data_IF_710814253833
#
_entry.id   IF_710814253833
#
_cell.length_a   1.000
_cell.length_b   1.000
_cell.length_c   1.000
_cell.angle_alpha   90.00
_cell.angle_beta   90.00
_cell.angle_gamma   90.00
#
_symmetry.space_group_name_H-M   'P 1'
#
loop_
_entity.id
_entity.type
_entity.pdbx_description
1 polymer ?
#
# COMPACT_ATOMS: atom_id res chain seq x y z
N UNK A 1 -7.55 6.95 4.56
CA UNK A 1 -9.48 7.12 4.86
C UNK A 1 -9.96 7.01 3.81
N UNK A 2 -10.84 6.04 4.48
CA UNK A 2 -11.90 5.27 3.21
C UNK A 2 -12.51 6.64 2.54
N UNK A 3 -13.02 7.29 3.07
CA UNK A 3 -13.94 8.68 2.37
C UNK A 3 -12.77 9.60 1.55
N UNK A 4 -12.02 9.57 1.00
CA UNK A 4 -11.21 10.28 0.11
C UNK A 4 -11.01 9.81 -1.28
N UNK A 5 -11.70 11.05 -2.13
CA UNK A 5 -11.84 10.67 -3.19
C UNK A 5 -10.48 10.10 -4.06
N UNK A 6 -10.88 9.39 -4.86
CA UNK A 6 -9.79 8.72 -5.44
C UNK A 6 -8.85 9.32 -6.20
N UNK A 7 -8.98 10.49 -7.10
CA UNK A 7 -8.58 11.15 -7.85
C UNK A 7 -7.19 11.84 -7.17
N UNK A 8 -7.59 12.47 -5.66
CA UNK A 8 -6.63 13.13 -4.58
C UNK A 8 -5.83 12.02 -4.24
N UNK A 9 -6.22 11.03 -3.91
CA UNK A 9 -4.90 9.98 -3.42
C UNK A 9 -4.63 9.39 -4.39
N UNK A 10 -4.94 9.22 -5.81
CA UNK A 10 -3.52 9.52 -6.83
C UNK A 10 -2.54 10.22 -6.95
N UNK A 11 -3.29 11.60 -6.80
CA UNK A 11 -2.45 13.14 -7.06
C UNK A 11 -1.25 13.13 -5.52
N UNK A 12 -2.27 12.88 -4.34
CA UNK A 12 -0.99 12.67 -3.57
C UNK A 12 0.14 11.66 -3.40
N UNK A 13 -0.44 10.36 -3.62
CA UNK A 13 1.01 9.30 -3.71
C UNK A 13 1.73 9.60 -5.49
N UNK A 14 1.25 10.20 -6.17
CA UNK A 14 2.13 11.35 -7.17
C UNK A 14 3.19 12.34 -7.12
N UNK A 15 3.00 13.36 -5.97
CA UNK A 15 3.62 14.28 -5.49
C UNK A 15 4.10 13.60 -4.69
N UNK A 16 3.75 12.58 -3.73
CA UNK A 16 5.03 11.85 -2.85
C UNK A 16 6.01 11.12 -3.79
N UNK A 17 5.88 10.66 -4.52
CA UNK A 17 6.28 9.64 -5.42
C UNK A 17 7.70 10.78 -6.82
N UNK A 18 7.08 11.75 -7.13
CA UNK A 18 7.81 12.61 -7.44
C UNK A 18 9.09 13.60 -6.63
N UNK A 19 8.96 14.13 -5.11
CA UNK A 19 9.45 14.56 -4.29
C UNK A 19 10.69 13.32 -4.08
N UNK A 20 10.36 11.99 -4.10
CA UNK A 20 11.38 11.15 -3.63
C UNK A 20 12.21 10.84 -5.23
N UNK A 21 11.98 11.13 -5.74
CA UNK A 21 12.36 10.68 -7.11
C UNK A 21 13.29 12.16 -7.69
N UNK A 22 13.15 13.62 -7.21
CA UNK A 22 14.09 14.68 -7.41
C UNK A 22 15.06 14.11 -6.20
N UNK A 23 14.86 13.79 -5.01
CA UNK A 23 16.17 13.44 -4.35
C UNK A 23 17.11 12.64 -4.63
N UNK A 24 16.27 11.25 -5.11
CA UNK A 24 17.37 9.89 -5.97
C UNK A 24 17.88 10.48 -7.51
N UNK A 25 17.88 11.55 -8.09
CA UNK A 25 17.60 11.67 -9.21
C UNK A 25 17.36 10.53 -10.14
N UNK A 26 16.10 10.02 -10.07
CA UNK A 26 15.55 9.11 -10.96
C UNK A 26 14.06 9.11 -11.21
N UNK A 27 13.97 10.20 -12.24
CA UNK A 27 12.88 10.80 -12.64
C UNK A 27 11.86 9.25 -12.87
N UNK A 28 10.87 9.65 -12.39
CA UNK A 28 9.33 8.57 -12.79
C UNK A 28 9.22 7.14 -11.83
N UNK A 29 10.63 6.74 -11.28
CA UNK A 29 11.06 5.55 -10.77
C UNK A 29 10.10 5.03 -9.54
N UNK A 30 9.71 6.10 -8.75
CA UNK A 30 9.14 6.10 -7.43
C UNK A 30 7.79 6.55 -7.98
N UNK A 31 7.60 7.53 -8.64
CA UNK A 31 6.57 8.25 -8.96
C UNK A 31 5.18 7.31 -9.48
N UNK A 32 5.52 6.69 -10.52
CA UNK A 32 4.94 5.50 -11.39
C UNK A 32 4.41 4.22 -10.26
N UNK A 33 5.12 3.56 -9.30
CA UNK A 33 4.72 2.42 -8.40
C UNK A 33 3.53 3.02 -7.15
N UNK A 34 4.08 4.61 -6.82
CA UNK A 34 3.50 4.80 -5.73
C UNK A 34 1.74 5.71 -6.15
N UNK A 35 2.15 6.25 -7.51
CA UNK A 35 0.01 6.56 -8.35
C UNK A 35 -0.68 5.12 -8.40
N UNK A 36 -0.08 3.55 -8.71
CA UNK A 36 -0.46 2.60 -8.96
C UNK A 36 -1.24 2.10 -7.96
N UNK A 37 -0.69 2.17 -6.72
CA UNK A 37 -0.65 1.65 -5.45
C UNK A 37 -1.92 2.77 -4.77
N UNK A 38 -1.90 3.89 -4.87
CA UNK A 38 -2.56 4.76 -4.55
C UNK A 38 -3.90 4.95 -5.52
N UNK A 39 -4.12 4.47 -6.87
CA UNK A 39 -5.07 4.84 -7.29
C UNK A 39 -5.95 3.15 -7.36
N UNK A 40 -4.93 2.06 -6.72
CA UNK A 40 -5.54 0.40 -6.64
C UNK A 40 -6.22 0.52 -5.02
N UNK A 41 -5.44 1.39 -4.50
CA UNK A 41 -6.08 0.89 -2.75
C UNK A 41 -7.62 1.18 -2.99
N UNK A 42 -8.14 2.22 -3.01
CA UNK A 42 -9.57 2.06 -2.89
C UNK A 42 -10.57 0.71 -3.39
N UNK A 43 -9.74 -0.01 -4.50
CA UNK A 43 -9.88 -0.87 -5.01
C UNK A 43 -10.11 -2.27 -4.50
N UNK A 44 -8.87 -2.63 -3.80
CA UNK A 44 -8.22 -3.54 -3.06
C UNK A 44 -9.64 -3.74 -1.69
N UNK A 45 -9.79 -1.97 -0.96
CA UNK A 45 -10.48 -1.91 -0.34
C UNK A 45 -11.90 -2.39 -0.01
N UNK A 46 -12.37 -2.21 -1.18
CA UNK A 46 -13.59 -2.57 -1.36
C UNK A 46 -13.55 -4.31 -1.38
N UNK A 47 -13.34 -4.72 -2.02
CA UNK A 47 -12.77 -6.41 -2.58
C UNK A 47 -12.94 -6.93 -1.20
N UNK A 48 -11.94 -6.14 -0.16
CA UNK A 48 -11.54 -7.28 0.57
C UNK A 48 -12.21 -6.75 2.05
N UNK A 49 -12.55 -5.68 2.12
CA UNK A 49 -13.82 -5.81 3.12
C UNK A 49 -15.21 -6.27 2.90
N UNK A 50 -15.03 -7.80 4.03
CA UNK A 50 -16.49 -8.33 3.67
C UNK A 50 -17.28 -7.85 5.16
N UNK A 51 -17.06 -7.22 6.15
CA UNK A 51 -17.73 -7.03 7.04
C UNK A 51 -18.46 -5.68 6.30
N UNK A 52 -19.55 -5.88 6.49
CA UNK A 52 -20.81 -5.18 6.58
C UNK A 52 -20.69 -3.80 7.89
N UNK A 53 -20.45 -2.92 7.92
CA UNK A 53 -20.19 -1.59 8.71
C UNK A 53 -18.97 -1.62 9.30
N UNK A 54 -17.45 -1.90 8.85
CA UNK A 54 -16.19 -1.36 8.77
C UNK A 54 -15.86 0.01 8.63
N UNK A 55 -16.62 0.46 7.45
CA UNK A 55 -16.67 1.29 6.52
C UNK A 55 -17.84 3.05 7.31
N UNK A 56 -18.29 1.96 8.67
CA UNK A 56 -19.05 2.97 9.67
C UNK A 56 -18.86 3.14 10.71
N UNK A 57 -17.37 2.31 11.07
CA UNK A 57 -17.24 2.52 12.28
C UNK A 57 -15.86 3.10 12.23
N UNK A 58 -14.90 2.99 11.41
CA UNK A 58 -13.40 2.95 11.34
C UNK A 58 -12.97 3.71 10.48
N UNK A 59 -12.22 5.16 10.67
CA UNK A 59 -11.90 5.99 9.61
C UNK A 59 -10.37 5.52 8.89
N UNK A 60 -9.85 4.57 8.76
CA UNK A 60 -8.54 4.04 8.14
C UNK A 60 -8.62 2.38 8.06
N UNK A 61 -8.01 1.97 6.91
CA UNK A 61 -7.73 -0.04 7.12
C UNK A 61 -6.60 0.00 7.87
N UNK A 62 -7.21 -0.39 9.10
CA UNK A 62 -5.85 -1.30 9.73
C UNK A 62 -6.23 -2.74 10.68
N UNK A 63 -5.71 -3.13 11.14
CA UNK A 63 -5.58 -4.50 12.14
C UNK A 63 -7.27 -4.44 12.82
N UNK A 64 -6.85 -3.53 13.63
CA UNK A 64 -8.49 -3.22 13.89
C UNK A 64 -9.72 -2.98 13.45
N UNK A 65 -9.65 -2.67 12.35
CA UNK A 65 -11.10 -2.30 11.38
C UNK A 65 -11.27 -3.50 10.55
N UNK A 66 -10.60 -4.24 9.75
CA UNK A 66 -10.55 -5.34 8.99
C UNK A 66 -10.37 -6.87 9.85
N UNK A 67 -9.49 -6.86 10.75
CA UNK A 67 -8.55 -8.11 10.99
C UNK A 67 -7.74 -7.80 10.70
N UNK A 68 -6.92 -8.99 11.16
CA UNK A 68 -5.21 -9.46 11.08
C UNK A 68 -5.27 -10.31 9.41
N UNK A 69 -6.08 -11.26 9.26
CA UNK A 69 -6.06 -11.80 8.12
C UNK A 69 -6.03 -11.19 6.85
N UNK A 70 -7.28 -10.18 6.64
CA UNK A 70 -7.79 -9.80 5.47
C UNK A 70 -6.47 -8.15 5.42
N UNK A 71 -6.26 -7.84 7.04
CA UNK A 71 -5.21 -7.15 6.38
C UNK A 71 -3.69 -7.37 6.04
N UNK A 72 -3.49 -8.41 6.50
CA UNK A 72 -2.12 -9.18 5.97
C UNK A 72 -2.47 -9.35 4.75
N UNK A 73 -3.51 -9.98 4.20
CA UNK A 73 -3.31 -9.78 2.66
C UNK A 73 -3.43 -8.66 1.81
N UNK A 74 -4.04 -7.65 2.69
CA UNK A 74 -3.97 -6.31 2.11
C UNK A 74 -3.11 -5.76 1.57
N UNK A 75 -1.86 -5.91 2.63
CA UNK A 75 -0.74 -5.20 2.86
C UNK A 75 0.10 -6.13 1.94
N UNK A 76 -0.10 -7.10 1.83
CA UNK A 76 1.11 -8.21 0.84
C UNK A 76 0.36 -8.14 -0.68
N UNK A 77 -0.87 -7.88 -0.75
CA UNK A 77 -0.63 -7.59 -2.04
C UNK A 77 -0.30 -6.17 -2.90
N UNK A 78 -0.65 -5.02 -2.01
CA UNK A 78 -0.04 -3.46 -2.63
C UNK A 78 1.31 -4.01 -2.43
N UNK A 79 1.70 -4.11 -1.35
CA UNK A 79 3.96 -4.18 -1.20
C UNK A 79 4.21 -5.28 -2.34
N UNK A 80 3.45 -6.56 -3.02
CA UNK A 80 3.55 -7.15 -3.94
C UNK A 80 3.83 -6.44 -5.24
N UNK A 81 2.79 -5.30 -5.40
CA UNK A 81 2.56 -4.30 -6.65
C UNK A 81 3.87 -3.68 -6.66
N UNK A 82 3.78 -3.07 -5.71
CA UNK A 82 4.44 -1.88 -5.36
C UNK A 82 6.22 -1.88 -6.00
N UNK A 83 6.60 -2.90 -5.02
CA UNK A 83 7.96 -3.88 -5.25
C UNK A 83 8.06 -4.44 -7.02
N UNK A 84 7.29 -4.97 -7.00
CA UNK A 84 7.01 -5.67 -8.57
C UNK A 84 7.38 -4.73 -9.77
N UNK A 85 6.28 -3.47 -9.67
CA UNK A 85 6.60 -2.78 -10.72
C UNK A 85 7.70 -1.34 -10.64
N UNK A 86 8.55 -1.09 -9.27
CA UNK A 86 9.42 -0.87 -9.40
C UNK A 86 10.55 -1.18 -9.97
N UNK A 87 10.87 -2.60 -9.41
CA UNK A 87 11.98 -3.23 -10.17
C UNK A 87 11.79 -3.46 -11.24
N UNK A 88 10.28 -3.41 -11.65
CA UNK A 88 10.79 -3.54 -13.36
C UNK A 88 10.93 -2.53 -14.09
N UNK A 89 10.13 -1.14 -13.81
CA UNK A 89 10.74 -0.18 -14.40
C UNK A 89 12.79 0.35 -13.87
N UNK A 90 12.81 -0.24 -13.05
CA UNK A 90 14.65 -0.11 -12.44
C UNK A 90 15.13 -0.70 -13.23
N UNK A 91 14.79 -2.43 -13.93
CA UNK A 91 15.64 -2.90 -15.39
C UNK A 91 15.33 -2.66 -16.38
N UNK A 92 14.22 -2.53 -16.88
CA UNK A 92 13.23 -2.85 -18.11
C UNK A 92 14.16 -3.90 -19.01
N UNK A 93 14.67 -4.76 -18.41
CA UNK A 93 15.52 -5.71 -19.30
C UNK A 93 15.03 -7.30 -18.39
N UNK A 94 14.45 -8.57 -19.60
CA UNK A 94 14.23 -9.44 -19.07
C UNK A 94 15.09 -10.75 -19.04
N UNK A 95 16.68 -10.32 -19.47
CA UNK A 95 17.36 -10.63 -19.16
C UNK A 95 17.64 -11.69 -18.29
N UNK A 96 17.62 -12.06 -17.27
CA UNK A 96 17.43 -12.43 -15.54
C UNK A 96 16.04 -12.51 -15.20
N UNK A 97 14.76 -13.13 -15.65
CA UNK A 97 13.53 -13.04 -14.70
C UNK A 97 14.06 -14.01 -13.80
N UNK A 98 15.01 -14.70 -13.24
CA UNK A 98 14.99 -15.71 -12.17
C UNK A 98 15.35 -14.79 -11.23
N UNK A 99 15.96 -13.85 -11.37
CA UNK A 99 16.88 -12.47 -10.68
C UNK A 99 16.26 -11.58 -9.82
N UNK A 100 15.06 -11.04 -10.73
CA UNK A 100 13.77 -10.02 -11.05
C UNK A 100 12.79 -10.73 -9.83
N UNK A 101 12.56 -11.86 -9.95
CA UNK A 101 11.72 -12.44 -8.99
C UNK A 101 12.17 -12.97 -7.79
N UNK A 102 13.47 -13.24 -7.70
CA UNK A 102 14.43 -13.02 -6.58
C UNK A 102 14.48 -11.90 -5.50
N UNK A 103 14.51 -11.00 -6.16
CA UNK A 103 14.36 -9.57 -6.00
C UNK A 103 13.21 -8.82 -5.61
N UNK A 104 12.63 -8.93 -6.18
CA UNK A 104 10.47 -8.69 -5.75
C UNK A 104 10.02 -9.54 -4.79
N UNK A 105 10.86 -10.38 -4.57
CA UNK A 105 9.56 -10.80 -3.52
C UNK A 105 11.22 -10.98 -2.18
N UNK A 106 12.18 -10.74 -2.06
CA UNK A 106 12.95 -10.43 -0.90
C UNK A 106 12.51 -9.25 -0.37
N UNK A 107 12.38 -7.86 -1.31
CA UNK A 107 12.31 -6.39 -0.93
C UNK A 107 10.80 -6.92 -0.57
N UNK A 108 9.46 -7.66 -1.35
CA UNK A 108 8.82 -7.54 -0.54
C UNK A 108 8.77 -8.30 0.59
N UNK A 109 9.40 -9.26 1.50
CA UNK A 109 9.45 -9.76 2.73
C UNK A 109 10.20 -8.76 3.26
N UNK A 110 11.31 -7.77 3.15
CA UNK A 110 12.09 -6.63 3.68
C UNK A 110 10.54 -6.22 4.42
N UNK A 111 9.75 -5.60 3.47
CA UNK A 111 8.97 -4.55 3.43
C UNK A 111 7.86 -4.72 4.34
N UNK A 112 7.45 -6.24 4.82
CA UNK A 112 6.22 -6.77 4.92
C UNK A 112 6.28 -6.89 6.67
N UNK A 113 8.16 -7.37 6.80
CA UNK A 113 8.39 -7.28 7.95
C UNK A 113 8.67 -5.75 8.75
N UNK A 114 8.89 -4.83 7.74
CA UNK A 114 9.06 -3.69 8.42
C UNK A 114 7.30 -3.10 8.65
N UNK A 115 5.93 -3.67 7.56
CA UNK A 115 5.42 -2.90 8.28
C UNK A 115 4.69 -3.81 9.35
N UNK A 116 4.79 -4.86 9.27
CA UNK A 116 4.32 -5.80 11.21
C UNK A 116 5.24 -5.12 12.39
N UNK A 117 6.44 -4.70 12.27
CA UNK A 117 7.22 -4.20 13.14
C UNK A 117 6.35 -2.62 13.38
N UNK A 118 6.29 -2.25 12.43
CA UNK A 118 5.93 -0.87 12.81
C UNK A 118 4.44 -0.57 13.33
N UNK A 119 3.62 -2.02 12.78
CA UNK A 119 2.48 -2.14 13.59
C UNK A 119 2.10 -2.28 14.92
N UNK A 120 3.10 -3.33 15.22
CA UNK A 120 3.37 -3.79 16.38
C UNK A 120 3.78 -2.33 17.71
N UNK A 121 4.82 -1.60 16.70
CA UNK A 121 5.33 -0.90 17.79
C UNK A 121 4.56 0.68 18.30
N UNK A 122 3.62 0.55 17.05
CA UNK A 122 3.02 2.11 16.73
C UNK A 122 1.36 1.30 16.83
N UNK A 123 1.06 0.80 18.42
CA UNK A 123 -0.71 0.09 18.49
C UNK A 123 -1.07 1.19 18.19
N UNK A 124 -1.83 1.36 17.21
CA UNK A 124 -2.99 2.93 17.00
C UNK A 124 -4.45 2.32 17.33
N UNK A 125 -4.43 3.02 18.32
CA UNK A 125 -5.52 3.43 19.15
C UNK A 125 -6.75 3.86 18.14
N UNK A 126 -7.72 3.01 17.11
CA UNK A 126 -8.41 3.45 16.63
C UNK A 126 -9.63 3.71 17.35
N UNK A 127 -9.81 5.13 17.80
CA UNK A 127 -11.23 5.45 18.40
C UNK A 127 -12.38 4.78 17.67
N UNK A 128 -13.50 4.10 18.15
CA UNK A 128 -14.50 3.06 17.57
C UNK A 128 -15.55 4.86 17.34
N UNK A 129 -16.03 4.99 16.46
CA UNK A 129 -17.20 5.92 16.25
C UNK A 129 -18.50 5.92 16.20
N UNK A 130 -18.91 5.95 17.87
CA UNK A 130 -20.24 5.60 17.66
C UNK A 130 -21.10 6.87 17.39
N UNK A 131 -21.64 6.67 16.07
CA UNK A 131 -22.51 7.48 15.49
C UNK A 131 -23.77 6.97 15.57
N UNK A 132 -24.46 7.30 17.03
CA UNK A 132 -26.07 6.84 16.77
C UNK A 132 -26.70 8.38 16.35
N UNK A 133 -26.56 9.02 15.65
CA UNK A 133 -27.92 9.62 15.30
C UNK A 133 -28.02 10.07 13.60
#
# INVERSE_FOLDING_TARGET
PFNTPRITLTFIGFIFGLSLDYFTKTPGLHAAPCTLIAYLRPFLVNILIQQEGADKNYSSPGITSMGLAPYATYAFILTLLHNGYLVFLEWIDFGSFGYFIGKVLASTGVSMLLIFVTELLFFRKEKFRTNTA
#
